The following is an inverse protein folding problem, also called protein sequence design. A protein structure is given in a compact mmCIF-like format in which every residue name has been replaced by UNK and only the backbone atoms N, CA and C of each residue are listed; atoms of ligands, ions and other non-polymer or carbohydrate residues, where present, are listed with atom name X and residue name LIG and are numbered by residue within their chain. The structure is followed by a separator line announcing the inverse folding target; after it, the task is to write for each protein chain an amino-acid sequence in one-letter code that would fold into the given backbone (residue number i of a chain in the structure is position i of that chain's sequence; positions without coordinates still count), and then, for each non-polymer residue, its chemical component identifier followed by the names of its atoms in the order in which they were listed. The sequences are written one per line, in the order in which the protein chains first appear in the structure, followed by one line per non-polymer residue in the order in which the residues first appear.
data_IF_587354254358
#
_entry.id   IF_587354254358
#
_cell.length_a   1.000
_cell.length_b   1.000
_cell.length_c   1.000
_cell.angle_alpha   90.00
_cell.angle_beta   90.00
_cell.angle_gamma   90.00
#
_symmetry.space_group_name_H-M   'P 1'
#
loop_
_entity.id
_entity.type
_entity.pdbx_description
1 polymer ?
#
# COMPACT_ATOMS: atom_id res chain seq x y z
N UNK A 1 24.59 7.03 -4.89
CA UNK A 1 24.43 8.28 -3.69
C UNK A 1 23.67 7.53 -2.61
N UNK A 2 23.76 7.99 -1.67
CA UNK A 2 23.23 7.65 -0.21
C UNK A 2 21.53 7.44 -0.05
N UNK A 3 20.81 8.33 -1.17
CA UNK A 3 19.16 8.25 -1.06
C UNK A 3 18.44 7.11 -1.94
N UNK A 4 19.35 6.61 -3.07
CA UNK A 4 19.16 5.24 -3.62
C UNK A 4 19.08 4.22 -2.82
N UNK A 5 19.99 3.91 -2.04
CA UNK A 5 20.28 3.09 -1.20
C UNK A 5 18.91 3.29 -0.49
N UNK A 6 18.91 3.97 0.37
CA UNK A 6 17.42 3.94 0.74
C UNK A 6 16.57 3.76 0.31
N UNK A 7 16.21 3.36 -0.98
CA UNK A 7 14.89 3.49 -1.43
C UNK A 7 14.96 2.23 -1.97
N UNK A 8 15.89 1.43 -2.26
CA UNK A 8 16.30 0.13 -2.39
C UNK A 8 16.34 -0.60 -1.09
N UNK A 9 16.35 -0.42 -0.28
CA UNK A 9 16.43 -0.96 1.31
C UNK A 9 14.96 -1.36 1.34
N UNK A 10 14.28 0.31 1.29
CA UNK A 10 12.83 0.10 2.03
C UNK A 10 12.11 -0.83 0.74
N UNK A 11 12.55 -0.72 -0.52
CA UNK A 11 12.24 -1.69 -0.66
C UNK A 11 11.90 -3.64 -0.33
N UNK A 12 13.46 -3.70 -0.37
CA UNK A 12 13.77 -5.14 0.08
C UNK A 12 12.83 -5.43 1.52
N UNK A 13 12.93 -4.43 2.54
CA UNK A 13 12.01 -4.63 3.51
C UNK A 13 10.55 -4.69 3.40
N UNK A 14 9.97 -5.34 2.13
CA UNK A 14 8.65 -5.34 1.78
C UNK A 14 7.50 -4.45 2.40
N UNK A 15 7.76 -3.59 2.70
CA UNK A 15 7.19 -2.64 3.45
C UNK A 15 6.38 -1.40 1.95
N UNK A 16 4.94 -2.06 1.53
CA UNK A 16 4.13 -1.96 0.43
C UNK A 16 3.69 -0.48 1.18
N UNK A 17 4.90 0.69 1.04
CA UNK A 17 4.00 1.93 1.06
C UNK A 17 4.33 2.76 -0.07
N UNK A 18 3.98 3.89 -0.46
CA UNK A 18 4.51 4.32 -1.68
C UNK A 18 5.30 5.26 -1.20
N UNK A 19 6.72 5.36 -2.22
CA UNK A 19 7.97 5.76 -2.14
C UNK A 19 8.00 7.26 -3.34
N UNK A 20 8.05 8.84 -2.61
CA UNK A 20 7.72 9.52 -3.63
C UNK A 20 9.24 10.33 -3.21
N UNK A 21 9.89 10.47 -4.56
CA UNK A 21 11.38 11.44 -3.92
C UNK A 21 11.03 12.44 -4.36
N UNK A 22 11.99 13.63 -3.52
CA UNK A 22 11.25 15.32 -3.62
C UNK A 22 12.84 15.72 -4.03
N UNK A 23 12.68 16.21 -5.24
CA UNK A 23 14.37 16.72 -5.24
C UNK A 23 14.07 17.77 -6.36
N UNK A 24 15.32 18.83 -6.46
CA UNK A 24 14.96 19.95 -7.62
C UNK A 24 15.15 19.85 -8.65
N UNK A 25 15.17 20.73 -9.79
CA UNK A 25 14.66 21.06 -11.09
C UNK A 25 16.73 20.11 -11.28
N UNK A 26 17.40 20.28 -10.97
CA UNK A 26 18.58 20.03 -11.57
C UNK A 26 18.75 18.53 -10.72
N UNK A 27 18.14 18.47 -9.65
CA UNK A 27 17.69 16.77 -9.15
C UNK A 27 17.25 16.10 -9.85
N UNK A 28 16.55 16.44 -10.89
CA UNK A 28 15.74 15.54 -12.07
C UNK A 28 16.76 14.60 -12.63
N UNK A 29 17.68 14.87 -12.75
CA UNK A 29 18.82 14.28 -13.57
C UNK A 29 19.45 12.59 -13.32
N UNK A 30 19.16 13.27 -11.87
CA UNK A 30 19.73 11.67 -10.90
C UNK A 30 19.30 10.57 -11.14
N UNK A 31 17.90 10.67 -11.60
CA UNK A 31 17.01 9.78 -11.19
C UNK A 31 16.41 8.82 -12.59
N UNK A 32 16.86 7.94 -12.28
CA UNK A 32 16.00 6.72 -12.94
C UNK A 32 15.70 5.72 -12.70
N UNK A 33 15.13 4.54 -13.14
CA UNK A 33 13.49 3.60 -12.97
C UNK A 33 14.24 2.89 -11.96
N UNK A 34 15.96 2.35 -11.59
CA UNK A 34 16.13 1.91 -10.71
C UNK A 34 16.26 2.23 -8.99
N UNK A 35 15.74 3.08 -9.10
CA UNK A 35 15.43 3.97 -8.09
C UNK A 35 14.25 3.20 -7.04
N UNK A 36 13.11 3.02 -8.08
CA UNK A 36 12.33 2.12 -7.41
C UNK A 36 10.97 2.90 -7.00
N UNK A 37 10.76 4.38 -7.04
CA UNK A 37 9.79 5.46 -6.85
C UNK A 37 9.06 5.50 -7.48
N UNK A 38 7.94 5.86 -6.96
CA UNK A 38 6.37 5.83 -7.07
C UNK A 38 6.25 6.41 -7.73
N UNK A 39 6.38 8.11 -7.90
CA UNK A 39 6.17 9.27 -7.66
C UNK A 39 7.39 9.93 -7.75
N UNK A 40 7.30 11.25 -8.62
CA UNK A 40 8.57 12.61 -7.48
C UNK A 40 8.02 13.99 -7.83
N UNK A 41 8.35 14.46 -6.83
CA UNK A 41 7.72 15.87 -6.31
C UNK A 41 8.71 16.96 -6.57
N UNK A 42 8.85 18.13 -6.94
CA UNK A 42 9.63 19.02 -6.40
C UNK A 42 10.07 19.71 -5.61
N UNK A 43 11.06 20.15 -5.23
CA UNK A 43 10.86 20.72 -3.83
C UNK A 43 10.31 22.29 -3.98
N UNK A 44 9.90 22.72 -4.83
CA UNK A 44 9.46 23.67 -5.16
C UNK A 44 7.88 23.93 -5.19
N UNK A 45 7.61 22.56 -5.33
CA UNK A 45 6.04 22.15 -5.47
C UNK A 45 5.24 23.04 -4.00
N UNK A 46 3.93 23.56 -4.63
CA UNK A 46 2.87 24.20 -3.95
C UNK A 46 2.59 22.46 -2.57
N UNK A 47 1.80 23.15 -1.95
CA UNK A 47 1.00 22.05 -1.08
C UNK A 47 -0.57 21.93 -1.67
N UNK A 48 -0.90 21.95 -2.18
CA UNK A 48 -2.24 21.62 -2.96
C UNK A 48 -1.60 20.46 -4.15
N UNK A 49 -0.20 20.71 -4.59
CA UNK A 49 0.18 19.59 -5.46
C UNK A 49 0.59 18.30 -4.37
N UNK A 50 1.29 18.69 -3.51
CA UNK A 50 1.69 17.53 -2.64
C UNK A 50 1.13 16.37 -2.07
N UNK A 51 -0.86 17.52 -1.79
CA UNK A 51 -1.64 16.90 -1.07
C UNK A 51 -2.39 15.70 -2.23
N UNK A 52 -2.42 16.31 -3.02
CA UNK A 52 -2.88 15.79 -4.31
C UNK A 52 -2.46 14.42 -4.45
N UNK A 53 -1.13 14.47 -5.28
CA UNK A 53 -0.05 13.35 -5.55
C UNK A 53 0.06 12.18 -4.28
N UNK A 54 0.08 13.03 -2.88
CA UNK A 54 -0.01 12.19 -2.00
C UNK A 54 -0.96 10.65 -1.74
N UNK A 55 -2.11 11.62 -1.85
CA UNK A 55 -3.83 10.97 -1.89
C UNK A 55 -3.73 10.09 -3.65
N UNK A 56 -3.24 10.50 -4.22
CA UNK A 56 -3.06 9.30 -6.01
C UNK A 56 -2.13 7.89 -5.34
N UNK A 57 -0.51 8.69 -4.73
CA UNK A 57 0.08 7.60 -4.53
C UNK A 57 -0.66 6.32 -3.23
N UNK A 58 -1.28 7.09 -2.38
CA UNK A 58 -2.18 6.23 -1.43
C UNK A 58 -3.60 5.19 -2.23
N UNK A 59 -4.03 5.67 -3.12
CA UNK A 59 -4.90 5.85 -3.73
C UNK A 59 -4.66 3.95 -4.49
N UNK A 60 -3.42 4.40 -5.14
CA UNK A 60 -3.14 3.61 -6.03
C UNK A 60 -2.90 2.42 -5.74
N UNK A 61 -2.04 2.35 -4.14
CA UNK A 61 -1.94 1.21 -3.02
C UNK A 61 -3.00 0.69 -2.81
N UNK A 62 -4.23 1.08 -2.06
CA UNK A 62 -5.23 0.60 -2.23
C UNK A 62 -5.99 0.10 -3.45
N UNK A 63 -6.08 0.31 -4.68
CA UNK A 63 -6.41 -0.36 -5.94
C UNK A 63 -5.43 -1.69 -6.04
N UNK A 64 -4.42 -1.39 -6.32
CA UNK A 64 -3.24 -2.92 -6.40
C UNK A 64 -3.90 -3.58 -5.19
N UNK A 65 -4.03 -3.36 -3.80
CA UNK A 65 -4.60 -4.34 -2.78
C UNK A 65 -5.71 -5.03 -3.43
N UNK A 66 -6.85 -4.23 -4.01
CA UNK A 66 -7.99 -4.57 -4.67
C UNK A 66 -8.47 -5.14 -5.92
N UNK A 67 -7.14 -5.21 -6.43
CA UNK A 67 -7.38 -5.44 -7.94
C UNK A 67 -6.24 -7.24 -8.19
N UNK A 68 -5.64 -7.62 -6.89
CA UNK A 68 -4.60 -8.95 -7.05
C UNK A 68 -5.11 -9.50 -5.41
N UNK A 69 -5.98 -10.35 -5.44
CA UNK A 69 -6.46 -11.45 -4.23
C UNK A 69 -5.90 -10.83 -2.92
N UNK A 70 -6.18 -9.20 -2.52
CA UNK A 70 -5.37 -8.94 -1.97
C UNK A 70 -5.80 -8.73 -0.59
N UNK A 71 -5.22 -9.28 0.80
CA UNK A 71 -5.89 -9.40 1.89
C UNK A 71 -6.71 -8.46 2.31
N UNK A 72 -7.62 -8.57 3.18
CA UNK A 72 -8.83 -7.54 3.13
C UNK A 72 -8.48 -7.25 4.49
N UNK A 73 -8.56 -5.90 4.90
CA UNK A 73 -8.46 -5.48 6.43
C UNK A 73 -9.29 -4.87 6.65
N UNK A 74 -10.01 -5.57 7.85
CA UNK A 74 -10.96 -4.36 8.47
C UNK A 74 -10.69 -3.88 10.12
N UNK A 75 -9.99 -3.15 10.58
CA UNK A 75 -9.96 -2.93 11.96
C UNK A 75 -8.61 -3.73 12.08
N UNK A 76 -8.56 -4.31 13.27
CA UNK A 76 -7.73 -5.47 13.55
C UNK A 76 -7.93 -6.83 12.65
N UNK A 77 -8.96 -6.76 12.59
CA UNK A 77 -8.57 -8.34 11.49
C UNK A 77 -8.11 -7.82 9.94
N UNK A 78 -7.59 -9.02 9.60
CA UNK A 78 -7.17 -9.06 8.39
C UNK A 78 -7.19 -10.50 7.23
N UNK A 79 -7.86 -10.30 5.96
CA UNK A 79 -8.38 -11.65 5.90
C UNK A 79 -7.70 -12.03 4.21
N UNK A 80 -6.90 -13.49 4.55
CA UNK A 80 -6.51 -13.94 2.88
C UNK A 80 -7.38 -14.35 2.15
N UNK A 81 -7.50 -14.26 0.83
CA UNK A 81 -8.78 -14.71 0.50
C UNK A 81 -8.02 -16.02 -0.75
N UNK A 82 -6.91 -15.36 -0.66
CA UNK A 82 -6.33 -16.93 -1.17
C UNK A 82 -5.61 -18.02 -0.40
N UNK A 83 -5.56 -17.97 1.01
CA UNK A 83 -5.20 -19.05 1.36
C UNK A 83 -6.17 -19.24 2.58
N UNK A 84 -7.21 -18.69 2.26
CA UNK A 84 -8.47 -19.31 3.19
C UNK A 84 -8.10 -18.55 4.55
N UNK A 85 -7.27 -17.69 4.70
CA UNK A 85 -6.83 -17.63 6.40
C UNK A 85 -7.68 -16.58 6.83
N UNK A 86 -7.90 -15.92 8.20
CA UNK A 86 -8.18 -14.84 8.95
C UNK A 86 -7.79 -14.85 9.62
N UNK A 87 -7.00 -13.70 10.47
CA UNK A 87 -6.54 -12.94 11.38
C UNK A 87 -7.11 -11.83 12.27
N UNK A 88 -7.49 -11.79 13.33
CA UNK A 88 -7.71 -10.85 14.39
C UNK A 88 -6.66 -10.76 15.24
N UNK A 89 -6.25 -9.21 15.19
CA UNK A 89 -5.09 -8.57 16.47
C UNK A 89 -4.12 -9.54 15.88
N UNK A 90 -3.40 -9.80 15.06
CA UNK A 90 -2.08 -10.68 14.61
C UNK A 90 -2.37 -12.48 14.88
N UNK A 91 -3.84 -13.11 15.38
CA UNK A 91 -3.83 -13.78 16.03
C UNK A 91 -4.74 -15.11 14.68
N UNK A 92 -4.41 -16.46 14.51
CA UNK A 92 -5.40 -17.09 13.39
C UNK A 92 -6.80 -17.10 13.80
N UNK A 93 -7.78 -17.27 13.34
CA UNK A 93 -8.80 -17.63 13.27
C UNK A 93 -9.06 -18.86 13.06
N UNK A 94 -9.85 -20.13 13.30
CA UNK A 94 -9.99 -21.34 13.29
C UNK A 94 -11.53 -21.07 12.65
N UNK A 95 -11.78 -21.21 11.53
CA UNK A 95 -12.86 -20.84 10.73
C UNK A 95 -13.11 -21.81 10.04
N UNK A 96 -14.23 -22.51 9.78
CA UNK A 96 -15.42 -23.09 8.74
C UNK A 96 -15.40 -22.58 7.67
N UNK A 97 -15.24 -23.35 6.65
CA UNK A 97 -15.29 -22.75 5.34
C UNK A 97 -16.44 -21.75 4.83
N UNK A 98 -17.51 -21.37 5.51
CA UNK A 98 -18.81 -21.20 5.68
C UNK A 98 -18.74 -19.54 6.37
N UNK A 99 -18.07 -19.71 7.74
CA UNK A 99 -17.61 -18.71 8.37
C UNK A 99 -16.71 -17.89 7.57
N UNK A 100 -15.55 -18.33 7.15
CA UNK A 100 -14.66 -17.40 6.37
C UNK A 100 -15.41 -16.93 5.32
N UNK A 101 -16.08 -17.15 4.50
CA UNK A 101 -17.02 -17.02 3.62
C UNK A 101 -17.98 -15.55 4.02
N UNK A 102 -18.62 -16.10 5.38
CA UNK A 102 -19.46 -14.54 5.75
C UNK A 102 -18.39 -13.56 6.26
N UNK A 103 -17.28 -14.08 7.05
CA UNK A 103 -16.50 -12.93 7.45
C UNK A 103 -16.38 -12.04 6.39
N UNK A 104 -15.50 -12.71 5.20
CA UNK A 104 -15.16 -12.17 4.23
C UNK A 104 -16.13 -11.31 3.41
N UNK A 105 -17.39 -11.49 3.53
CA UNK A 105 -19.19 -10.93 2.66
C UNK A 105 -18.85 -9.76 3.58
N UNK A 106 -18.73 -9.67 4.96
CA UNK A 106 -19.49 -8.79 5.38
C UNK A 106 -18.41 -7.47 5.64
N UNK A 107 -16.94 -7.86 5.68
CA UNK A 107 -15.63 -7.10 5.08
C UNK A 107 -15.63 -6.77 4.08
N UNK A 108 -16.25 -7.38 3.25
CA UNK A 108 -16.27 -6.46 1.71
C UNK A 108 -17.55 -5.17 1.90
N UNK A 109 -18.20 -5.89 2.88
CA UNK A 109 -19.25 -4.56 2.68
C UNK A 109 -19.76 -4.59 3.89
N UNK A 110 -19.21 -2.95 4.83
CA UNK A 110 -19.07 -2.59 5.96
C UNK A 110 -20.50 -1.76 5.96
N UNK A 111 -21.34 -2.12 7.02
CA UNK A 111 -22.35 -1.03 7.23
C UNK A 111 -23.73 -1.61 6.50
N UNK A 112 -23.77 -2.93 5.50
CA UNK A 112 -25.43 -3.34 4.76
C UNK A 112 -25.53 -4.65 5.81
N UNK A 113 -26.16 -4.46 6.83
CA UNK A 113 -27.49 -5.43 7.33
C UNK A 113 -28.71 -4.65 6.98
#
# INVERSE_FOLDING_TARGET
SEPRATCRMLHATGLGVPRVAVVTEAGLIALTADWGVDDVILASAGPAEVEARLRLAVGRLSNATAGAGGSIRAGELTIDPDTYAAKLKGRPLDLTYKEFELLKFLAQHPGRV
#
